data_IF_546131248662
#
_entry.id   IF_546131248662
#
_cell.length_a   1.000
_cell.length_b   1.000
_cell.length_c   1.000
_cell.angle_alpha   90.00
_cell.angle_beta   90.00
_cell.angle_gamma   90.00
#
_symmetry.space_group_name_H-M   'P 1'
#
loop_
_entity.id
_entity.type
_entity.pdbx_description
1 polymer ?
#
# COMPACT_ATOMS: atom_id res chain seq x y z
N UNK A 1 -39.20 -47.77 -25.89
CA UNK A 1 -37.44 -47.84 -25.38
C UNK A 1 -37.33 -46.70 -25.41
N UNK A 2 -37.62 -45.71 -23.87
CA UNK A 2 -37.18 -44.41 -23.82
C UNK A 2 -35.65 -44.52 -23.25
N UNK A 3 -34.56 -43.64 -23.84
CA UNK A 3 -33.63 -43.16 -23.11
C UNK A 3 -33.30 -42.05 -22.46
N UNK A 4 -33.27 -42.65 -21.19
CA UNK A 4 -32.98 -41.85 -20.02
C UNK A 4 -31.85 -40.90 -20.67
N UNK A 5 -31.66 -39.71 -20.63
CA UNK A 5 -30.68 -38.57 -20.98
C UNK A 5 -30.17 -38.54 -18.92
N UNK A 6 -29.09 -38.69 -18.21
CA UNK A 6 -28.71 -38.20 -17.59
C UNK A 6 -28.00 -36.94 -17.44
N UNK A 7 -28.24 -35.66 -17.13
CA UNK A 7 -27.72 -34.76 -17.39
C UNK A 7 -26.86 -34.67 -16.01
N UNK A 8 -25.83 -34.43 -15.78
CA UNK A 8 -24.84 -34.41 -15.27
C UNK A 8 -24.77 -33.28 -14.67
N UNK A 9 -24.81 -32.19 -13.99
CA UNK A 9 -24.90 -30.86 -13.63
C UNK A 9 -23.19 -30.69 -12.96
N UNK A 10 -22.42 -30.29 -13.63
CA UNK A 10 -21.02 -30.42 -12.88
C UNK A 10 -20.88 -29.05 -11.96
N UNK A 11 -21.11 -28.94 -11.27
CA UNK A 11 -21.16 -27.52 -10.03
C UNK A 11 -19.55 -27.64 -9.97
N UNK A 12 -18.61 -26.56 -10.56
CA UNK A 12 -17.60 -26.11 -10.38
C UNK A 12 -17.46 -25.18 -9.12
N UNK A 13 -17.14 -25.71 -7.87
CA UNK A 13 -16.73 -25.19 -6.94
C UNK A 13 -15.47 -24.31 -7.17
N UNK A 14 -15.54 -22.92 -7.32
CA UNK A 14 -14.16 -22.02 -7.35
C UNK A 14 -13.51 -22.34 -6.10
N UNK A 15 -12.14 -23.10 -6.44
CA UNK A 15 -10.83 -22.95 -4.93
C UNK A 15 -10.74 -21.38 -4.93
N UNK A 16 -11.57 -20.88 -4.23
CA UNK A 16 -10.86 -19.02 -3.84
C UNK A 16 -9.59 -20.12 -2.80
N UNK A 17 -8.41 -20.23 -2.83
CA UNK A 17 -7.01 -20.12 -2.38
C UNK A 17 -7.03 -18.49 -1.80
N UNK A 18 -7.23 -17.93 -0.96
CA UNK A 18 -7.34 -16.76 -0.52
C UNK A 18 -6.02 -16.91 0.31
N UNK A 19 -4.27 -17.13 0.02
CA UNK A 19 -3.89 -17.39 0.76
C UNK A 19 -3.65 -16.09 1.20
N UNK A 20 -3.95 -16.19 2.73
CA UNK A 20 -3.46 -14.99 3.97
C UNK A 20 -2.01 -14.85 3.53
N UNK A 21 -1.87 -13.73 4.25
CA UNK A 21 -0.79 -13.36 4.31
C UNK A 21 0.28 -14.06 5.23
N UNK A 22 1.27 -14.63 4.94
CA UNK A 22 2.05 -15.18 6.55
C UNK A 22 3.31 -13.94 6.90
N UNK A 23 2.89 -13.70 8.22
CA UNK A 23 3.71 -12.67 9.03
C UNK A 23 4.28 -13.61 9.49
N UNK A 24 5.72 -13.45 9.48
CA UNK A 24 6.92 -13.62 10.60
C UNK A 24 7.63 -13.02 11.39
N UNK A 25 8.24 -13.27 12.51
CA UNK A 25 9.04 -12.57 13.05
C UNK A 25 10.62 -13.45 12.87
N UNK A 26 11.68 -12.17 12.93
CA UNK A 26 12.95 -12.88 12.21
C UNK A 26 13.91 -13.34 13.66
N UNK A 27 13.63 -13.13 14.44
CA UNK A 27 14.15 -13.54 15.63
C UNK A 27 13.05 -13.58 16.90
N UNK A 28 11.96 -13.16 16.74
CA UNK A 28 10.80 -12.88 17.67
C UNK A 28 11.28 -12.38 19.49
N UNK A 29 11.94 -11.29 19.17
CA UNK A 29 11.99 -10.43 20.12
C UNK A 29 10.76 -10.01 20.44
N UNK A 30 10.14 -9.74 22.01
CA UNK A 30 8.77 -8.87 22.30
C UNK A 30 8.97 -7.92 21.18
N UNK A 31 9.73 -6.73 20.90
CA UNK A 31 9.22 -6.19 19.97
C UNK A 31 8.61 -6.46 18.53
N UNK A 32 9.22 -7.50 18.18
CA UNK A 32 9.30 -8.35 16.75
C UNK A 32 7.58 -8.73 16.84
N UNK A 33 7.17 -9.62 18.22
CA UNK A 33 6.23 -10.06 18.89
C UNK A 33 4.93 -9.41 18.60
N UNK A 34 5.45 -8.23 19.19
CA UNK A 34 4.42 -7.10 19.27
C UNK A 34 3.74 -6.50 18.22
N UNK A 35 4.52 -6.33 17.09
CA UNK A 35 4.45 -5.54 15.81
C UNK A 35 3.79 -7.01 14.75
N UNK A 36 4.21 -7.61 14.65
CA UNK A 36 3.63 -9.32 14.36
C UNK A 36 1.79 -9.20 15.07
N UNK A 37 1.72 -9.30 16.24
CA UNK A 37 0.48 -9.54 16.70
C UNK A 37 -0.60 -8.24 15.85
N UNK A 38 0.40 -6.89 16.18
CA UNK A 38 -0.75 -5.86 15.82
C UNK A 38 -0.83 -5.83 14.19
N UNK A 39 -0.10 -6.28 13.19
CA UNK A 39 -0.43 -6.68 12.15
C UNK A 39 -1.16 -7.84 11.65
N UNK A 40 -1.21 -8.34 12.53
CA UNK A 40 -1.78 -10.00 12.45
C UNK A 40 -3.92 -9.25 12.97
N UNK A 41 -4.04 -8.87 13.96
CA UNK A 41 -5.20 -7.82 14.38
C UNK A 41 -5.56 -6.69 13.60
N UNK A 42 -4.52 -5.79 12.74
CA UNK A 42 -4.71 -4.85 11.83
C UNK A 42 -6.04 -5.76 10.82
N UNK A 43 -5.16 -6.64 9.74
CA UNK A 43 -5.78 -7.48 9.28
C UNK A 43 -6.91 -7.83 9.23
N UNK A 44 -7.54 -8.59 10.58
CA UNK A 44 -8.24 -8.99 10.29
C UNK A 44 -9.74 -8.11 11.18
N UNK A 45 -9.06 -7.08 11.62
CA UNK A 45 -9.91 -5.59 11.81
C UNK A 45 -10.70 -4.99 10.58
N UNK A 46 -9.27 -4.63 9.90
CA UNK A 46 -9.90 -4.32 8.52
C UNK A 46 -10.00 -4.73 7.30
N UNK A 47 -11.03 -5.34 6.47
CA UNK A 47 -11.13 -5.53 5.12
C UNK A 47 -10.23 -4.89 4.19
N UNK A 48 -8.73 -5.27 4.04
CA UNK A 48 -7.63 -4.80 3.52
C UNK A 48 -7.38 -6.05 2.28
N UNK A 49 -8.05 -7.34 2.56
CA UNK A 49 -7.32 -8.24 1.50
C UNK A 49 -7.06 -7.98 0.43
N UNK A 50 -7.73 -6.91 -0.51
CA UNK A 50 -7.56 -6.16 -1.66
C UNK A 50 -6.68 -5.53 -2.02
N UNK A 51 -5.39 -5.18 -0.97
CA UNK A 51 -4.45 -4.56 -1.19
C UNK A 51 -3.39 -5.49 -0.45
N UNK A 52 -3.29 -6.63 -0.81
CA UNK A 52 -2.24 -8.29 -0.05
C UNK A 52 -1.99 -8.01 -1.81
N UNK A 53 -0.57 -7.41 -1.72
CA UNK A 53 0.35 -7.89 -3.07
C UNK A 53 1.11 -9.14 -2.53
N UNK A 54 1.51 -9.06 -1.53
CA UNK A 54 2.80 -10.10 -1.44
C UNK A 54 2.27 -11.25 -0.36
N UNK A 55 2.50 -12.54 -0.51
CA UNK A 55 2.38 -13.63 0.69
C UNK A 55 3.02 -13.17 1.58
N UNK A 56 4.13 -13.20 1.99
CA UNK A 56 5.09 -13.13 2.83
C UNK A 56 5.95 -11.29 3.64
N UNK A 57 5.60 -11.15 4.94
CA UNK A 57 6.22 -10.17 5.65
C UNK A 57 6.86 -10.67 6.61
N UNK A 58 7.74 -10.43 6.75
CA UNK A 58 8.85 -10.30 8.16
C UNK A 58 9.06 -9.07 9.05
N UNK A 59 8.81 -9.29 10.62
CA UNK A 59 9.15 -7.95 11.01
C UNK A 59 10.40 -8.52 11.80
N UNK A 60 11.27 -7.35 11.63
CA UNK A 60 12.95 -7.31 12.27
C UNK A 60 13.57 -6.51 12.56
N UNK A 61 13.71 -6.71 13.77
CA UNK A 61 14.17 -5.22 14.87
C UNK A 61 16.00 -5.48 14.20
N UNK A 62 16.36 -5.80 13.47
CA UNK A 62 17.67 -5.02 12.95
C UNK A 62 17.34 -4.37 11.68
N UNK A 63 16.52 -4.67 10.89
CA UNK A 63 15.91 -3.49 10.19
C UNK A 63 16.20 -2.21 10.23
N UNK A 64 16.83 -1.38 9.45
CA UNK A 64 16.70 0.25 9.67
C UNK A 64 15.72 0.85 9.19
N UNK A 65 15.20 0.63 8.43
CA UNK A 65 13.72 1.05 7.75
C UNK A 65 12.64 -0.20 7.39
N UNK A 66 11.22 0.04 7.29
CA UNK A 66 10.56 -0.95 6.82
C UNK A 66 10.90 -0.81 5.37
N UNK A 67 10.72 -1.46 4.57
CA UNK A 67 10.90 -1.90 2.75
C UNK A 67 9.87 -3.12 2.26
N UNK A 68 9.99 -3.33 1.29
CA UNK A 68 8.77 -4.19 0.44
C UNK A 68 9.68 -5.14 -0.21
N UNK A 69 11.22 -4.80 -0.95
CA UNK A 69 11.90 -6.08 -1.85
C UNK A 69 13.37 -6.31 -0.92
N UNK A 70 13.55 -7.52 -1.37
CA UNK A 70 12.90 -8.84 -1.88
C UNK A 70 11.32 -9.51 -0.88
N UNK A 71 11.50 -8.93 0.29
CA UNK A 71 10.62 -9.14 1.12
C UNK A 71 10.13 -8.39 2.40
N UNK A 72 8.57 -7.92 2.20
CA UNK A 72 8.36 -6.94 3.19
C UNK A 72 8.32 -7.11 4.51
N UNK A 73 9.34 -6.16 4.83
CA UNK A 73 10.03 -5.87 6.02
C UNK A 73 9.33 -4.84 6.58
N UNK A 74 8.73 -5.12 7.98
CA UNK A 74 8.70 -3.69 8.88
C UNK A 74 9.70 -3.50 10.13
N UNK A 75 9.88 -2.78 10.39
CA UNK A 75 11.24 -3.01 11.67
C UNK A 75 10.31 -2.46 12.89
N UNK A 76 10.59 -2.25 13.79
CA UNK A 76 10.23 -2.09 15.33
C UNK A 76 10.94 -0.78 15.77
N UNK A 77 11.16 0.21 15.50
CA UNK A 77 10.91 1.77 16.18
C UNK A 77 9.87 2.32 16.26
N UNK A 78 10.28 2.76 17.52
CA UNK A 78 9.14 3.37 18.65
C UNK A 78 7.99 3.82 18.16
N UNK A 79 7.50 4.82 17.08
CA UNK A 79 7.03 4.81 16.73
C UNK A 79 5.50 3.81 16.02
N UNK A 80 6.23 2.74 15.61
CA UNK A 80 5.41 1.65 15.34
C UNK A 80 4.68 1.15 16.74
N UNK A 81 5.59 0.74 17.82
CA UNK A 81 5.57 0.11 19.04
C UNK A 81 4.29 0.71 19.70
N UNK A 82 3.94 2.18 19.09
CA UNK A 82 2.83 2.85 19.90
C UNK A 82 1.81 3.58 19.25
N UNK A 83 1.76 2.96 17.72
CA UNK A 83 1.02 3.53 17.01
C UNK A 83 0.25 2.68 15.97
N UNK A 84 -0.63 1.74 16.23
CA UNK A 84 -1.48 1.14 15.02
C UNK A 84 -1.69 1.51 14.00
N UNK A 85 -2.07 2.64 13.80
CA UNK A 85 -2.23 3.73 12.84
C UNK A 85 -0.77 3.69 11.90
N UNK A 86 0.45 3.83 12.01
CA UNK A 86 1.26 3.87 11.77
C UNK A 86 2.00 2.30 11.34
N UNK A 87 1.73 1.31 12.15
CA UNK A 87 1.80 -0.29 11.70
C UNK A 87 0.94 0.10 10.37
N UNK A 88 -0.20 -0.11 10.22
CA UNK A 88 -0.92 0.09 9.21
C UNK A 88 -0.45 0.85 7.82
N UNK A 89 -0.06 1.95 7.95
CA UNK A 89 -0.33 2.73 7.08
C UNK A 89 1.21 2.40 6.16
N UNK A 90 2.27 2.27 6.77
CA UNK A 90 3.55 1.58 6.93
C UNK A 90 3.23 0.19 6.12
N UNK A 91 2.59 -0.38 6.50
CA UNK A 91 2.72 -2.03 5.85
C UNK A 91 1.94 -1.62 4.43
N UNK A 92 0.93 -0.93 4.72
CA UNK A 92 -0.15 -0.82 3.46
C UNK A 92 0.91 0.10 2.30
N UNK A 93 1.73 1.03 2.65
CA UNK A 93 3.07 1.75 2.10
C UNK A 93 4.16 0.67 1.17
N UNK A 94 4.16 -0.32 2.23
CA UNK A 94 5.52 -1.36 1.57
C UNK A 94 4.96 -2.29 0.48
N UNK A 95 3.34 -2.66 0.81
CA UNK A 95 2.26 -3.32 0.15
C UNK A 95 1.92 -2.60 -1.47
N UNK A 96 1.86 -0.95 -1.33
CA UNK A 96 1.85 -0.70 -2.61
C UNK A 96 2.76 -0.40 -3.70
N UNK A 97 4.21 -0.58 -2.76
CA UNK A 97 5.65 -0.97 -3.80
C UNK A 97 5.12 -2.19 -4.55
N UNK A 98 4.76 -3.16 -4.04
CA UNK A 98 4.61 -3.98 -4.69
C UNK A 98 3.39 -4.02 -5.64
N UNK A 99 2.62 -3.44 -5.08
CA UNK A 99 1.71 -3.20 -6.19
C UNK A 99 1.82 -2.41 -7.44
N UNK A 100 2.83 -1.52 -7.24
CA UNK A 100 3.87 -1.05 -8.36
C UNK A 100 4.47 -1.65 -9.41
N UNK A 101 5.04 -2.66 -8.53
CA UNK A 101 5.85 -3.37 -9.45
C UNK A 101 5.13 -4.63 -10.01
N UNK A 102 3.63 -5.47 -9.35
CA UNK A 102 3.04 -6.67 -9.79
C UNK A 102 1.72 -5.96 -11.32
N UNK A 103 1.45 -5.31 -11.18
CA UNK A 103 0.36 -4.16 -11.53
C UNK A 103 0.68 -3.36 -12.45
N UNK A 104 1.91 -2.13 -12.09
CA UNK A 104 1.71 -1.28 -12.84
C UNK A 104 2.36 -1.14 -14.22
N UNK A 105 1.93 0.17 -15.02
CA UNK A 105 1.97 -0.56 -16.57
C UNK A 105 3.14 0.23 -17.13
N UNK A 106 3.95 -0.31 -17.48
CA UNK A 106 5.15 0.38 -18.60
C UNK A 106 6.40 0.12 -17.84
N UNK A 107 7.60 0.30 -18.42
CA UNK A 107 8.99 0.53 -17.60
C UNK A 107 9.25 1.52 -16.38
N UNK A 108 10.02 1.35 -15.39
CA UNK A 108 10.45 2.08 -14.39
C UNK A 108 10.50 3.48 -15.01
N UNK A 109 11.23 3.98 -16.25
CA UNK A 109 11.23 5.02 -16.85
C UNK A 109 9.86 5.59 -17.52
N UNK A 110 9.08 4.82 -18.11
CA UNK A 110 7.90 5.53 -18.54
C UNK A 110 7.20 5.90 -17.80
N UNK A 111 7.08 4.94 -16.47
CA UNK A 111 6.02 5.32 -14.93
C UNK A 111 6.40 6.84 -14.41
N UNK A 112 8.06 6.35 -14.10
CA UNK A 112 8.49 8.27 -13.69
C UNK A 112 8.01 9.04 -14.82
N UNK A 113 8.51 8.68 -15.99
CA UNK A 113 7.83 9.48 -17.22
C UNK A 113 6.59 10.41 -16.87
N UNK A 114 5.51 9.59 -16.66
CA UNK A 114 3.92 9.58 -16.65
C UNK A 114 4.18 10.91 -15.43
N UNK A 115 4.67 10.86 -14.28
CA UNK A 115 4.70 11.02 -13.09
C UNK A 115 5.30 12.42 -12.87
N UNK A 116 6.51 12.81 -13.97
CA UNK A 116 6.83 14.29 -14.19
C UNK A 116 6.78 14.71 -14.99
N UNK A 117 5.19 14.67 -15.92
CA UNK A 117 4.58 15.62 -16.80
C UNK A 117 3.58 16.02 -16.00
N UNK A 118 2.93 15.23 -14.77
CA UNK A 118 1.97 16.08 -14.41
C UNK A 118 2.70 16.83 -12.93
N UNK A 119 3.85 16.75 -11.93
CA UNK A 119 4.71 17.35 -11.30
C UNK A 119 6.12 17.47 -12.14
N UNK A 120 6.60 17.80 -13.12
CA UNK A 120 7.58 18.45 -13.45
C UNK A 120 8.65 19.26 -12.53
N UNK A 121 8.66 19.50 -11.25
CA UNK A 121 9.05 20.11 -10.06
C UNK A 121 9.30 19.42 -8.74
N UNK A 122 9.81 18.30 -8.59
CA UNK A 122 9.85 17.70 -7.53
C UNK A 122 11.02 18.11 -6.76
N UNK A 123 10.93 17.68 -5.44
CA UNK A 123 11.66 18.17 -4.22
C UNK A 123 12.50 16.52 -3.65
N UNK A 124 13.14 16.22 -4.17
CA UNK A 124 13.91 15.00 -4.07
C UNK A 124 14.80 14.68 -2.71
N UNK A 125 15.76 15.86 -2.54
CA UNK A 125 16.41 15.87 -1.21
C UNK A 125 15.92 15.42 0.11
N UNK A 126 16.25 14.48 0.86
CA UNK A 126 15.97 14.20 2.40
C UNK A 126 15.79 15.96 3.06
N UNK A 127 14.81 16.09 4.00
CA UNK A 127 13.58 15.13 4.04
C UNK A 127 12.30 15.43 3.24
N UNK A 128 12.80 16.46 2.42
CA UNK A 128 11.73 16.70 1.29
C UNK A 128 10.97 15.59 0.42
N UNK A 129 11.61 14.58 -0.30
CA UNK A 129 11.82 13.35 -1.29
C UNK A 129 12.87 12.77 -0.69
N UNK A 130 13.00 11.44 -1.39
CA UNK A 130 13.75 9.96 -0.69
C UNK A 130 14.85 10.01 -0.79
N UNK A 131 15.45 10.86 -1.42
CA UNK A 131 16.91 11.15 -1.87
C UNK A 131 17.70 11.56 -2.86
N UNK A 132 16.67 10.71 -3.92
CA UNK A 132 17.06 11.08 -5.33
C UNK A 132 15.40 10.97 -6.18
N UNK A 133 15.54 11.46 -7.68
CA UNK A 133 14.45 12.47 -8.29
C UNK A 133 13.67 10.95 -8.64
N UNK A 134 14.12 9.90 -8.66
CA UNK A 134 13.29 8.37 -9.38
C UNK A 134 12.77 8.25 -8.25
N UNK A 135 13.29 7.84 -6.76
CA UNK A 135 12.42 7.10 -5.98
C UNK A 135 11.71 8.19 -5.44
N UNK A 136 11.51 9.43 -5.31
CA UNK A 136 10.57 10.80 -5.17
C UNK A 136 9.56 10.56 -5.50
N UNK A 137 9.74 10.27 -7.47
CA UNK A 137 8.46 9.97 -8.55
C UNK A 137 7.75 8.78 -7.46
N UNK A 138 8.26 8.10 -7.48
CA UNK A 138 8.09 6.71 -6.95
C UNK A 138 6.93 6.54 -5.91
N UNK A 139 7.33 7.36 -5.03
CA UNK A 139 6.82 7.70 -3.70
C UNK A 139 5.91 8.36 -3.92
N UNK A 140 5.64 9.44 -4.78
CA UNK A 140 4.52 10.52 -4.39
C UNK A 140 3.05 9.70 -5.26
N UNK A 141 3.59 8.42 -6.39
CA UNK A 141 2.36 7.32 -5.95
C UNK A 141 2.09 6.69 -5.32
N UNK A 142 2.97 5.58 -4.48
CA UNK A 142 3.11 5.14 -3.73
C UNK A 142 2.35 5.80 -2.21
N UNK A 143 2.65 6.85 -1.72
CA UNK A 143 2.08 7.58 -0.60
C UNK A 143 0.33 8.00 -0.98
N UNK A 144 0.04 8.50 -2.09
CA UNK A 144 -0.70 8.75 -2.86
C UNK A 144 -2.07 7.57 -2.46
N UNK A 145 -1.41 6.54 -3.02
CA UNK A 145 -2.22 5.14 -2.63
C UNK A 145 -2.42 4.77 -0.91
N UNK A 146 -1.25 5.28 -0.68
CA UNK A 146 -1.20 4.94 1.26
C UNK A 146 -2.57 5.87 1.51
N UNK A 147 -2.37 7.27 1.11
CA UNK A 147 -3.37 8.33 1.79
C UNK A 147 -4.64 8.04 1.36
N UNK A 148 -4.94 7.65 0.38
CA UNK A 148 -6.13 6.59 -0.04
C UNK A 148 -6.75 5.92 0.81
N UNK A 149 -6.08 4.54 0.80
CA UNK A 149 -5.92 3.75 1.63
C UNK A 149 -6.73 4.27 3.18
N UNK A 150 -5.71 4.66 3.75
CA UNK A 150 -6.32 5.10 5.34
C UNK A 150 -7.18 6.20 5.45
N UNK A 151 -7.12 6.93 4.29
CA UNK A 151 -8.06 7.44 4.64
C UNK A 151 -9.69 7.43 4.30
N UNK A 152 -9.85 6.06 3.22
CA UNK A 152 -10.50 5.09 4.13
C UNK A 152 -11.00 4.20 5.07
N UNK A 153 -10.65 3.85 6.00
CA UNK A 153 -10.02 3.05 6.69
C UNK A 153 -9.97 3.97 8.14
N UNK A 154 -9.50 4.78 8.55
CA UNK A 154 -9.88 5.61 9.44
C UNK A 154 -10.00 7.22 9.26
N UNK A 155 -10.85 7.21 7.92
CA UNK A 155 -11.02 8.41 7.81
C UNK A 155 -10.45 9.85 7.40
N UNK A 156 -10.70 10.47 6.62
CA UNK A 156 -9.78 11.57 5.37
C UNK A 156 -8.69 12.18 7.35
N UNK A 157 -9.49 12.77 8.07
CA UNK A 157 -8.88 13.96 9.10
C UNK A 157 -7.70 13.02 9.83
N UNK A 158 -7.85 11.66 9.97
CA UNK A 158 -6.92 10.95 10.61
C UNK A 158 -6.00 10.67 9.85
N UNK A 159 -6.36 10.26 8.41
CA UNK A 159 -5.21 9.83 7.79
C UNK A 159 -4.36 10.89 7.37
N UNK A 160 -5.25 12.20 7.18
CA UNK A 160 -4.02 13.49 6.69
C UNK A 160 -3.44 13.62 8.24
N UNK A 161 -3.96 13.60 9.15
CA UNK A 161 -2.50 13.95 10.29
C UNK A 161 -1.51 13.02 10.48
N UNK A 162 -1.92 11.95 10.32
CA UNK A 162 -0.96 10.52 10.62
C UNK A 162 -0.12 10.79 9.00
N UNK A 163 -0.07 11.72 8.26
CA UNK A 163 1.05 11.54 7.02
C UNK A 163 1.49 12.93 7.83
N UNK A 164 0.84 14.40 8.02
CA UNK A 164 1.61 15.66 8.29
C UNK A 164 2.80 15.41 9.28
N UNK A 165 2.32 14.46 9.63
CA UNK A 165 3.22 14.28 11.41
C UNK A 165 4.50 13.17 11.16
N UNK A 166 4.84 12.93 9.75
CA UNK A 166 6.28 12.03 9.37
C UNK A 166 7.14 13.09 9.24
N UNK A 167 8.08 13.00 9.77
CA UNK A 167 9.32 13.97 9.75
C UNK A 167 10.32 13.69 8.35
N UNK A 168 9.57 13.37 7.38
CA UNK A 168 10.44 12.38 6.05
C UNK A 168 8.77 12.58 5.11
N UNK A 169 9.61 12.90 3.71
CA UNK A 169 8.76 12.66 2.85
C UNK A 169 8.22 13.87 2.91
N UNK A 170 8.31 15.55 2.89
CA UNK A 170 7.32 16.23 3.69
C UNK A 170 6.81 16.89 2.29
N UNK A 171 7.56 17.25 1.32
CA UNK A 171 7.48 17.70 0.11
C UNK A 171 5.75 16.95 -0.69
N UNK A 172 6.27 15.18 -0.60
CA UNK A 172 5.41 14.42 -1.02
C UNK A 172 4.08 14.49 -0.38
N UNK A 173 4.22 14.52 0.72
CA UNK A 173 3.01 14.33 2.02
C UNK A 173 1.80 15.67 1.54
N UNK A 174 3.02 16.54 1.44
CA UNK A 174 2.33 18.37 1.03
C UNK A 174 1.77 18.33 -0.39
N UNK A 175 2.32 17.62 -1.25
CA UNK A 175 1.56 17.34 -2.48
C UNK A 175 0.13 16.70 -2.63
N UNK A 176 0.08 15.48 -1.81
CA UNK A 176 -0.78 14.62 -1.53
C UNK A 176 -1.82 14.91 -1.04
N UNK A 177 -2.23 15.65 0.19
CA UNK A 177 -2.77 16.18 0.78
C UNK A 177 -3.14 17.78 0.21
N UNK A 178 -2.78 18.03 -0.84
CA UNK A 178 -3.21 19.39 -1.16
C UNK A 178 -4.42 18.32 -2.42
N UNK A 179 -6.19 19.01 -2.07
CA UNK A 179 -7.00 18.50 -2.62
C UNK A 179 -6.90 19.08 -4.01
N UNK A 180 -6.23 20.29 -4.59
CA UNK A 180 -6.05 20.57 -6.11
C UNK A 180 -5.09 19.55 -6.74
N UNK A 181 -4.11 18.68 -6.39
CA UNK A 181 -3.31 17.70 -6.76
C UNK A 181 -4.61 16.34 -7.20
N UNK A 182 -5.17 16.23 -6.58
CA UNK A 182 -6.20 14.82 -6.79
C UNK A 182 -6.65 14.40 -8.35
N UNK A 183 -7.19 15.19 -8.97
CA UNK A 183 -7.63 15.27 -10.30
C UNK A 183 -6.36 14.84 -11.10
N UNK A 184 -4.88 14.98 -10.84
CA UNK A 184 -3.68 14.94 -11.62
C UNK A 184 -3.39 13.14 -10.78
N UNK A 185 -3.67 13.05 -9.46
CA UNK A 185 -2.79 12.01 -8.89
C UNK A 185 -3.99 10.60 -9.24
N UNK A 186 -5.34 10.93 -9.45
CA UNK A 186 -6.06 9.82 -9.64
C UNK A 186 -5.99 9.33 -11.33
N UNK A 187 -6.02 10.44 -12.21
CA UNK A 187 -5.51 9.92 -13.53
C UNK A 187 -4.31 9.77 -13.57
N UNK A 188 -2.97 9.77 -12.76
CA UNK A 188 -1.83 8.74 -13.06
C UNK A 188 -1.93 7.69 -12.18
N UNK A 189 -2.96 7.59 -11.37
CA UNK A 189 -3.24 6.30 -10.79
C UNK A 189 -3.97 5.15 -11.82
N UNK A 190 -4.94 6.17 -12.71
CA UNK A 190 -5.57 5.11 -13.35
C UNK A 190 -4.23 4.94 -15.22
N UNK A 191 -4.12 5.69 -15.47
CA UNK A 191 -3.31 5.73 -16.56
C UNK A 191 -2.08 4.26 -16.37
N UNK A 192 -1.52 4.33 -15.06
CA UNK A 192 -0.29 3.61 -14.60
C UNK A 192 -0.83 2.01 -14.16
N UNK A 193 -2.23 2.06 -14.34
CA UNK A 193 -3.20 0.47 -13.84
C UNK A 193 -2.48 0.32 -12.09
N UNK A 194 -3.09 1.49 -11.28
CA UNK A 194 -2.99 1.30 -9.98
C UNK A 194 -3.75 1.70 -9.36
N UNK A 195 -5.37 1.30 -10.03
CA UNK A 195 -6.71 1.70 -9.49
C UNK A 195 -6.69 0.70 -7.93
N UNK A 196 -6.70 1.35 -6.89
CA UNK A 196 -7.30 0.68 -5.58
C UNK A 196 -8.21 0.79 -5.15
N UNK A 197 -9.35 1.34 -5.68
CA UNK A 197 -10.89 1.36 -5.26
C UNK A 197 -11.60 1.08 -6.59
N UNK A 198 -12.55 0.21 -6.65
CA UNK A 198 -13.55 -0.29 -7.86
C UNK A 198 -14.35 0.86 -8.13
N UNK A 199 -14.41 1.15 -9.53
CA UNK A 199 -15.13 2.40 -9.88
C UNK A 199 -16.66 2.72 -9.03
N UNK A 200 -17.39 1.20 -9.08
CA UNK A 200 -18.57 1.06 -8.97
C UNK A 200 -18.88 1.04 -7.53
N UNK A 201 -17.64 1.22 -6.64
CA UNK A 201 -17.80 1.53 -5.00
C UNK A 201 -18.44 2.86 -4.58
N UNK A 202 -18.92 2.98 -3.75
CA UNK A 202 -19.62 3.93 -3.00
C UNK A 202 -18.71 4.65 -1.87
N UNK A 203 -17.37 4.38 -2.22
CA UNK A 203 -16.40 5.22 -1.75
C UNK A 203 -16.15 6.68 -2.22
N UNK A 204 -16.61 7.40 -1.55
CA UNK A 204 -16.18 9.04 -1.43
C UNK A 204 -15.31 9.02 -2.69
N UNK A 205 -15.85 9.90 -4.01
CA UNK A 205 -14.67 9.92 -4.58
C UNK A 205 -14.15 11.38 -4.27
N UNK A 206 -13.42 11.42 -3.20
CA UNK A 206 -12.61 13.15 -2.85
C UNK A 206 -12.59 13.60 -3.61
#
# INVERSE_FOLDING_TARGET
MIKNIFFALLVTVPFLSNAAISIKTAAATDKELKIENTLKKLIDKYDIEQWIYTSKAVVNEKARVPHSHPVLTMNTAKAYLESENRVLSTFLHEQFHWHVVLNGKGSIEEFRGAIKREFPKVEYKRPLGSGDEGGTLTHLVVCYLEYRAMASLIGESDARALLESNPYYTWIYKTILNKGNHPKLDKLVQELNLTIFDQDSDVIRI
#
